data_IF_283259324659
#
_entry.id   IF_283259324659
#
_cell.length_a   1.000
_cell.length_b   1.000
_cell.length_c   1.000
_cell.angle_alpha   90.00
_cell.angle_beta   90.00
_cell.angle_gamma   90.00
#
_symmetry.space_group_name_H-M   'P 1'
#
loop_
_entity.id
_entity.type
_entity.pdbx_description
1 polymer ?
#
# COMPACT_ATOMS: atom_id res chain seq x y z
N UNK A 1 60.05 21.34 -39.90
CA UNK A 1 60.26 20.99 -38.44
C UNK A 1 61.92 21.63 -38.34
N UNK A 2 62.26 21.98 -37.49
CA UNK A 2 63.28 23.11 -37.18
C UNK A 2 64.18 21.98 -36.11
N UNK A 3 65.70 21.98 -36.22
CA UNK A 3 66.00 20.89 -35.39
C UNK A 3 66.03 21.53 -33.92
N UNK A 4 65.25 20.12 -33.43
CA UNK A 4 64.85 20.37 -31.54
C UNK A 4 63.37 20.08 -31.80
N UNK A 5 62.69 20.89 -32.76
CA UNK A 5 61.36 21.25 -32.74
C UNK A 5 60.39 19.96 -33.65
N UNK A 6 59.12 19.90 -33.03
CA UNK A 6 58.32 19.16 -33.46
C UNK A 6 57.08 19.76 -34.27
N UNK A 7 56.11 18.87 -35.13
CA UNK A 7 55.31 19.64 -35.55
C UNK A 7 53.92 18.97 -35.67
N UNK A 8 52.80 19.08 -35.95
CA UNK A 8 51.69 18.27 -35.64
C UNK A 8 50.73 18.47 -37.23
N UNK A 9 50.15 17.56 -37.36
CA UNK A 9 49.61 17.58 -39.23
C UNK A 9 48.17 17.05 -38.22
N UNK A 10 47.24 17.59 -38.82
CA UNK A 10 45.76 16.91 -38.50
C UNK A 10 44.68 17.04 -39.87
N UNK A 11 44.69 15.44 -40.18
CA UNK A 11 43.63 15.37 -41.32
C UNK A 11 42.11 14.81 -40.73
N UNK A 12 41.50 15.48 -41.21
CA UNK A 12 39.80 15.04 -41.04
C UNK A 12 39.24 13.97 -41.81
N UNK A 13 38.51 12.97 -41.34
CA UNK A 13 38.49 11.47 -41.58
C UNK A 13 37.30 11.18 -41.58
N UNK A 14 36.29 10.68 -42.23
CA UNK A 14 34.85 9.99 -41.74
C UNK A 14 35.39 8.74 -40.70
N UNK A 15 34.11 8.63 -39.91
CA UNK A 15 34.20 7.31 -38.96
C UNK A 15 34.64 6.28 -39.76
N UNK A 16 34.86 5.23 -39.28
CA UNK A 16 35.24 3.68 -40.06
C UNK A 16 36.43 4.04 -40.83
N UNK A 17 36.68 5.25 -41.16
CA UNK A 17 37.69 4.89 -41.75
C UNK A 17 39.91 4.89 -41.35
N UNK A 18 40.16 3.81 -42.30
CA UNK A 18 41.34 3.29 -41.66
C UNK A 18 42.42 4.35 -42.25
N UNK A 19 43.59 4.95 -41.52
CA UNK A 19 44.51 5.87 -41.96
C UNK A 19 45.62 4.73 -42.00
N UNK A 20 46.26 4.60 -42.66
CA UNK A 20 47.90 4.78 -43.29
C UNK A 20 48.66 5.74 -43.47
N UNK A 21 49.66 6.39 -42.79
CA UNK A 21 50.56 7.52 -42.86
C UNK A 21 52.01 7.16 -43.16
N UNK A 22 52.21 7.74 -44.68
CA UNK A 22 54.04 7.67 -44.90
C UNK A 22 54.57 8.76 -44.64
N UNK A 23 55.84 8.99 -44.96
CA UNK A 23 56.93 10.42 -45.04
C UNK A 23 57.81 10.05 -45.89
N UNK A 24 58.09 11.40 -46.34
CA UNK A 24 59.34 11.67 -46.71
C UNK A 24 60.30 12.29 -45.91
N UNK A 25 61.48 12.63 -45.88
CA UNK A 25 62.57 13.73 -45.13
C UNK A 25 63.31 14.38 -46.28
N UNK A 26 63.66 15.50 -46.07
CA UNK A 26 64.61 16.35 -47.35
C UNK A 26 65.27 17.40 -45.96
N UNK A 27 66.48 17.43 -46.14
CA UNK A 27 67.19 18.63 -45.92
C UNK A 27 66.77 19.99 -46.93
N UNK A 28 66.69 19.84 -48.05
CA UNK A 28 66.69 20.94 -49.43
C UNK A 28 64.61 21.03 -48.80
N UNK A 29 64.42 22.31 -48.70
CA UNK A 29 63.06 22.60 -48.93
C UNK A 29 62.40 22.22 -50.05
N UNK A 30 61.65 21.91 -50.45
CA UNK A 30 61.15 21.18 -52.14
C UNK A 30 61.24 20.73 -52.63
N UNK A 31 62.31 19.28 -52.20
CA UNK A 31 62.86 18.61 -53.12
C UNK A 31 63.29 17.27 -52.23
N UNK A 32 62.13 16.19 -52.71
CA UNK A 32 61.73 15.27 -51.66
C UNK A 32 61.94 13.89 -53.05
N UNK A 33 63.51 13.33 -53.18
CA UNK A 33 63.71 12.32 -53.74
C UNK A 33 63.61 10.95 -52.67
N UNK A 34 63.43 9.72 -53.53
CA UNK A 34 63.36 8.57 -53.13
C UNK A 34 61.49 8.11 -52.58
N UNK A 35 61.89 7.00 -52.13
CA UNK A 35 61.05 6.35 -51.64
C UNK A 35 60.26 6.84 -50.20
N UNK A 36 58.73 6.66 -50.25
CA UNK A 36 58.20 7.02 -48.63
C UNK A 36 58.89 5.60 -47.60
N UNK A 37 59.00 6.44 -46.24
CA UNK A 37 59.33 5.73 -45.75
C UNK A 37 58.39 5.03 -44.94
N UNK A 38 58.16 3.16 -44.94
CA UNK A 38 56.67 2.96 -44.51
C UNK A 38 57.61 2.46 -43.40
N UNK A 39 57.76 2.73 -41.58
CA UNK A 39 58.20 2.70 -40.53
C UNK A 39 57.16 1.68 -39.34
N UNK A 40 57.74 0.56 -38.90
CA UNK A 40 56.70 -0.43 -38.40
C UNK A 40 56.43 0.83 -36.91
N UNK A 41 56.75 2.24 -36.97
CA UNK A 41 56.40 3.11 -36.06
C UNK A 41 54.86 3.63 -36.19
N UNK A 42 54.69 4.21 -37.61
CA UNK A 42 53.00 4.14 -38.45
C UNK A 42 52.03 3.23 -38.64
N UNK A 43 51.20 3.35 -37.43
CA UNK A 43 50.74 2.29 -37.72
C UNK A 43 49.43 2.91 -38.17
N UNK A 44 48.09 1.98 -38.72
CA UNK A 44 47.11 2.07 -39.32
C UNK A 44 46.41 2.44 -37.64
N UNK A 45 45.64 3.66 -38.00
CA UNK A 45 44.77 4.21 -36.94
C UNK A 45 43.76 3.84 -37.50
N UNK A 46 42.22 3.55 -37.22
CA UNK A 46 40.85 3.39 -37.57
C UNK A 46 40.21 4.83 -36.74
N UNK A 47 39.61 5.39 -37.45
CA UNK A 47 38.99 6.57 -36.37
C UNK A 47 37.69 6.20 -36.42
N UNK A 48 37.37 5.93 -35.16
CA UNK A 48 36.27 5.20 -34.40
C UNK A 48 35.53 6.31 -33.45
N UNK A 49 34.20 6.97 -34.21
CA UNK A 49 33.75 8.11 -33.56
C UNK A 49 32.40 7.54 -33.35
N UNK A 50 32.23 7.70 -31.81
CA UNK A 50 30.89 7.36 -31.13
C UNK A 50 29.74 8.10 -31.84
N UNK A 51 28.62 7.55 -31.47
CA UNK A 51 27.03 7.94 -31.93
C UNK A 51 26.80 8.85 -30.64
N UNK A 52 26.26 9.76 -30.28
CA UNK A 52 25.06 9.99 -29.27
C UNK A 52 24.35 9.14 -28.83
N UNK A 53 24.07 8.79 -27.82
CA UNK A 53 23.33 7.67 -27.34
C UNK A 53 22.43 8.42 -26.16
N UNK A 54 20.99 7.77 -25.99
CA UNK A 54 20.25 8.18 -25.03
C UNK A 54 19.96 6.27 -24.35
N UNK A 55 19.76 6.35 -23.12
CA UNK A 55 19.11 5.19 -22.71
C UNK A 55 18.12 5.18 -21.43
N UNK A 56 17.16 5.18 -21.19
CA UNK A 56 16.00 5.55 -19.81
C UNK A 56 16.44 4.18 -18.90
N UNK A 57 15.73 4.65 -17.79
CA UNK A 57 15.07 3.66 -16.54
C UNK A 57 14.02 4.72 -15.95
N UNK A 58 13.70 3.49 -14.92
CA UNK A 58 12.72 4.02 -14.13
C UNK A 58 13.23 4.86 -13.03
N UNK A 59 12.80 5.28 -12.29
CA UNK A 59 13.63 5.89 -11.00
C UNK A 59 13.26 5.22 -9.49
N UNK A 60 13.33 5.94 -8.19
CA UNK A 60 12.88 4.54 -6.94
C UNK A 60 11.30 5.23 -7.30
N UNK A 61 10.38 4.17 -6.57
CA UNK A 61 8.93 4.09 -6.46
C UNK A 61 8.31 4.45 -5.02
N UNK A 62 7.37 5.72 -5.90
CA UNK A 62 7.33 6.48 -4.29
C UNK A 62 5.31 6.26 -4.57
N UNK A 63 4.89 6.23 -3.59
CA UNK A 63 3.55 6.45 -3.69
C UNK A 63 2.68 5.85 -4.73
N UNK A 64 3.41 4.62 -5.08
CA UNK A 64 2.59 3.48 -6.16
C UNK A 64 3.27 3.93 -7.90
N UNK A 65 4.11 5.03 -7.57
CA UNK A 65 4.85 5.55 -9.10
C UNK A 65 6.15 5.59 -9.20
N UNK A 66 6.71 5.81 -10.09
CA UNK A 66 8.30 5.98 -10.23
C UNK A 66 8.06 7.13 -11.36
N UNK A 67 9.19 8.04 -11.65
CA UNK A 67 9.73 9.04 -12.19
C UNK A 67 10.47 8.50 -13.61
N UNK A 68 10.59 8.43 -14.59
CA UNK A 68 11.52 7.95 -15.97
C UNK A 68 13.01 8.71 -15.70
N UNK A 69 14.03 8.28 -15.41
CA UNK A 69 15.24 9.03 -15.84
C UNK A 69 16.02 8.48 -16.75
N UNK A 70 16.40 9.53 -18.07
CA UNK A 70 16.83 9.72 -19.26
C UNK A 70 18.07 10.01 -18.87
N UNK A 71 19.27 9.09 -19.24
CA UNK A 71 20.70 9.43 -19.66
C UNK A 71 21.05 9.96 -21.03
N UNK A 72 21.52 10.78 -21.36
CA UNK A 72 22.09 11.50 -22.81
C UNK A 72 23.44 11.05 -22.35
N UNK A 73 24.21 10.45 -23.56
CA UNK A 73 25.66 10.35 -23.47
C UNK A 73 25.92 11.24 -25.02
N UNK A 74 27.13 11.92 -24.38
CA UNK A 74 28.05 12.47 -25.53
C UNK A 74 29.15 12.17 -25.52
N UNK A 75 29.76 10.66 -25.01
CA UNK A 75 31.07 10.54 -24.84
C UNK A 75 31.26 10.09 -26.27
N UNK A 76 33.40 10.44 -26.11
CA UNK A 76 33.48 10.09 -27.28
C UNK A 76 32.97 11.02 -28.27
N UNK A 77 32.64 12.32 -28.32
CA UNK A 77 32.26 13.35 -29.54
C UNK A 77 33.05 14.38 -28.94
N UNK A 78 33.80 14.89 -30.20
CA UNK A 78 34.67 15.72 -30.04
C UNK A 78 33.75 17.27 -30.13
N UNK A 79 32.26 17.39 -30.02
CA UNK A 79 31.78 18.76 -29.78
C UNK A 79 30.34 18.40 -29.05
N UNK A 80 29.94 19.21 -28.65
CA UNK A 80 28.45 19.24 -28.18
C UNK A 80 27.24 18.74 -28.37
N UNK A 81 26.33 18.19 -28.39
CA UNK A 81 24.96 17.55 -29.18
C UNK A 81 24.13 17.74 -28.31
N UNK A 82 22.84 18.23 -29.37
CA UNK A 82 21.74 18.92 -28.74
C UNK A 82 20.65 17.55 -28.53
N UNK A 83 19.88 17.01 -27.47
CA UNK A 83 18.97 15.95 -27.79
C UNK A 83 17.61 16.40 -27.26
N UNK A 84 16.76 15.83 -27.93
CA UNK A 84 15.63 15.72 -28.21
C UNK A 84 14.93 14.69 -27.59
N UNK A 85 14.23 14.53 -26.69
CA UNK A 85 13.42 13.45 -26.14
C UNK A 85 12.11 13.73 -26.01
N UNK A 86 11.06 12.78 -26.62
CA UNK A 86 10.00 12.57 -26.54
C UNK A 86 9.40 11.22 -25.43
N UNK A 87 8.44 11.29 -24.84
CA UNK A 87 7.93 9.62 -24.71
C UNK A 87 6.13 10.04 -24.83
N UNK A 88 5.29 8.78 -24.93
CA UNK A 88 4.15 8.79 -25.34
C UNK A 88 3.54 7.39 -23.98
N UNK A 89 2.78 7.36 -23.58
CA UNK A 89 1.93 6.37 -22.67
C UNK A 89 0.89 5.74 -23.78
N UNK A 90 0.74 5.69 -24.92
CA UNK A 90 -0.12 5.33 -25.87
C UNK A 90 0.52 5.07 -27.17
N UNK A 91 1.85 5.24 -27.63
CA UNK A 91 2.59 4.90 -28.51
C UNK A 91 1.99 6.00 -29.92
N UNK A 92 1.09 6.51 -29.54
CA UNK A 92 0.63 7.35 -30.82
C UNK A 92 0.90 8.93 -30.42
N UNK A 93 0.79 9.54 -29.20
CA UNK A 93 0.73 11.08 -28.81
C UNK A 93 1.61 11.08 -28.52
N UNK A 94 2.72 11.82 -28.37
CA UNK A 94 4.12 12.37 -28.45
C UNK A 94 4.12 13.85 -27.44
N UNK A 95 4.89 13.69 -26.33
CA UNK A 95 5.30 14.56 -25.59
C UNK A 95 6.57 15.25 -25.29
N UNK A 96 6.84 16.65 -25.42
CA UNK A 96 7.84 16.81 -25.14
C UNK A 96 8.64 15.99 -23.31
N UNK A 97 9.45 15.58 -23.34
CA UNK A 97 9.82 14.84 -22.35
C UNK A 97 10.85 15.83 -21.44
N UNK A 98 11.39 16.22 -21.89
CA UNK A 98 12.42 17.26 -20.96
C UNK A 98 12.06 19.18 -21.14
N UNK A 99 12.45 19.57 -19.81
CA UNK A 99 11.80 20.76 -19.24
C UNK A 99 12.30 21.61 -20.74
N UNK A 100 11.61 22.05 -21.97
CA UNK A 100 12.51 22.99 -23.10
C UNK A 100 11.92 21.61 -24.08
N UNK A 101 12.64 22.26 -25.38
CA UNK A 101 12.31 21.00 -26.52
C UNK A 101 13.36 20.45 -26.39
N UNK A 102 14.57 20.86 -25.94
CA UNK A 102 15.67 20.17 -26.21
C UNK A 102 17.23 20.32 -25.28
N UNK A 103 18.11 19.31 -24.54
CA UNK A 103 19.18 19.67 -23.90
C UNK A 103 20.94 19.64 -24.79
N UNK A 104 21.53 20.71 -24.47
CA UNK A 104 23.02 20.20 -24.56
C UNK A 104 23.56 19.36 -24.11
N UNK A 105 23.96 18.85 -24.53
CA UNK A 105 25.27 17.93 -24.00
C UNK A 105 26.40 18.28 -24.34
N UNK A 106 27.44 18.59 -23.25
CA UNK A 106 29.46 19.14 -24.36
C UNK A 106 29.71 17.68 -24.45
N UNK A 107 30.55 18.40 -25.04
CA UNK A 107 31.67 17.57 -25.60
C UNK A 107 32.78 16.06 -24.55
N UNK A 108 32.16 14.90 -25.19
CA UNK A 108 32.37 14.03 -24.65
C UNK A 108 32.00 13.85 -23.13
N UNK A 109 30.92 14.25 -22.86
CA UNK A 109 29.56 14.42 -21.32
C UNK A 109 28.86 13.43 -21.35
N UNK A 110 28.29 13.84 -20.40
CA UNK A 110 26.79 12.61 -20.22
C UNK A 110 25.98 13.53 -19.76
N UNK A 111 24.69 13.51 -19.66
CA UNK A 111 23.80 14.32 -18.61
C UNK A 111 22.28 13.25 -18.32
N UNK A 112 22.16 13.38 -16.67
CA UNK A 112 20.78 12.53 -16.42
C UNK A 112 20.15 14.04 -16.56
N UNK A 113 18.38 13.72 -16.99
CA UNK A 113 17.29 14.65 -16.92
C UNK A 113 16.09 13.55 -16.78
N UNK A 114 15.13 14.08 -15.71
CA UNK A 114 13.63 12.95 -15.17
C UNK A 114 13.20 13.40 -16.19
N UNK A 115 12.06 12.85 -16.99
CA UNK A 115 11.03 13.31 -18.18
C UNK A 115 10.06 13.99 -17.11
N UNK A 116 9.75 15.49 -17.76
CA UNK A 116 9.17 16.22 -17.28
C UNK A 116 8.02 16.39 -16.84
N UNK A 117 7.61 16.44 -15.49
CA UNK A 117 6.13 16.76 -15.06
C UNK A 117 5.31 15.36 -14.44
N UNK A 118 6.30 14.27 -14.30
CA UNK A 118 5.42 13.58 -13.36
C UNK A 118 6.35 11.99 -13.13
N UNK A 119 6.14 11.62 -11.97
CA UNK A 119 5.59 9.91 -11.68
C UNK A 119 4.97 9.26 -11.98
N UNK A 120 5.18 8.45 -12.82
CA UNK A 120 4.24 7.27 -14.03
C UNK A 120 3.71 6.03 -12.63
N UNK A 121 2.47 6.34 -13.15
CA UNK A 121 1.75 4.92 -11.86
C UNK A 121 2.19 3.31 -12.58
N UNK A 122 1.96 2.98 -11.29
CA UNK A 122 2.52 1.36 -11.51
C UNK A 122 1.62 1.14 -13.13
N UNK A 123 1.40 -0.41 -13.54
CA UNK A 123 1.57 -0.45 -14.58
C UNK A 123 1.03 0.32 -16.18
N UNK A 124 2.29 1.16 -16.15
CA UNK A 124 1.90 2.62 -16.63
C UNK A 124 3.21 1.70 -18.12
N UNK A 125 2.84 1.80 -19.50
CA UNK A 125 4.16 1.59 -20.36
C UNK A 125 4.41 2.96 -20.93
N UNK A 126 5.87 3.07 -20.72
CA UNK A 126 6.40 4.95 -21.20
C UNK A 126 6.90 4.48 -22.68
N UNK A 127 6.72 4.90 -24.05
CA UNK A 127 7.37 4.74 -24.92
C UNK A 127 8.07 6.10 -24.72
N UNK A 128 9.57 6.03 -25.21
CA UNK A 128 10.76 6.73 -25.21
C UNK A 128 11.08 6.75 -26.72
N UNK A 129 11.08 8.06 -27.40
CA UNK A 129 12.07 8.20 -28.93
C UNK A 129 13.42 9.62 -28.40
N UNK A 130 14.38 9.61 -28.97
CA UNK A 130 14.85 11.06 -28.88
C UNK A 130 15.82 11.28 -30.95
N UNK A 131 15.86 11.88 -30.28
CA UNK A 131 16.70 13.12 -31.96
C UNK A 131 18.14 13.63 -31.25
N UNK A 132 18.79 13.51 -32.29
CA UNK A 132 19.94 14.37 -32.01
C UNK A 132 20.55 14.94 -32.64
N UNK A 133 21.16 16.24 -32.76
CA UNK A 133 21.66 17.40 -33.95
C UNK A 133 22.25 18.40 -33.29
N UNK A 134 23.65 18.58 -34.03
CA UNK A 134 24.37 19.75 -33.85
C UNK A 134 24.18 20.85 -33.16
N UNK A 135 22.67 21.22 -33.70
CA UNK A 135 22.37 22.93 -33.60
C UNK A 135 20.93 22.54 -32.68
N UNK A 136 20.58 23.16 -32.64
CA UNK A 136 18.79 23.05 -32.43
C UNK A 136 17.79 23.02 -33.18
N UNK A 137 18.31 22.92 -34.58
CA UNK A 137 17.44 22.65 -35.47
C UNK A 137 17.51 21.20 -35.79
N UNK A 138 16.31 20.14 -35.78
CA UNK A 138 15.94 18.64 -35.98
C UNK A 138 15.52 18.31 -36.89
N UNK A 139 15.11 19.23 -37.87
CA UNK A 139 14.49 19.19 -39.07
C UNK A 139 14.90 17.98 -39.80
N UNK A 140 16.24 17.96 -40.30
CA UNK A 140 17.04 16.84 -40.90
C UNK A 140 17.24 15.72 -39.67
N UNK A 141 17.49 15.66 -38.99
CA UNK A 141 17.79 14.85 -37.52
C UNK A 141 16.92 13.16 -37.62
N UNK A 142 17.05 11.61 -37.49
CA UNK A 142 16.37 10.86 -37.26
C UNK A 142 16.13 10.73 -35.84
N UNK A 143 14.84 10.25 -36.21
CA UNK A 143 13.87 9.25 -34.44
C UNK A 143 14.46 8.53 -34.46
N UNK A 144 15.15 7.93 -33.45
CA UNK A 144 15.03 6.72 -32.77
C UNK A 144 14.33 6.32 -31.33
N UNK A 145 14.09 5.40 -31.82
CA UNK A 145 12.90 4.81 -30.30
C UNK A 145 13.62 3.92 -29.35
N UNK A 146 13.66 4.25 -28.15
CA UNK A 146 14.44 3.08 -27.35
C UNK A 146 12.88 1.83 -26.99
N UNK A 147 13.34 0.74 -26.38
CA UNK A 147 12.39 -0.05 -25.92
C UNK A 147 11.56 1.02 -24.59
N UNK A 148 10.59 0.11 -24.90
CA UNK A 148 9.52 0.57 -23.46
C UNK A 148 9.87 0.08 -22.17
N UNK A 149 9.57 0.77 -20.94
CA UNK A 149 9.81 0.94 -19.85
C UNK A 149 8.52 0.42 -19.20
N UNK A 150 8.42 -0.50 -18.88
CA UNK A 150 7.11 -1.08 -17.59
C UNK A 150 6.99 0.08 -16.21
N UNK A 151 6.43 0.51 -15.47
CA UNK A 151 6.46 0.93 -14.47
C UNK A 151 5.91 0.16 -13.56
N UNK A 152 6.84 -0.43 -12.44
CA UNK A 152 6.77 -1.55 -11.89
C UNK A 152 7.03 -1.44 -10.20
N UNK A 153 5.90 -0.77 -10.03
CA UNK A 153 6.26 -0.23 -8.46
C UNK A 153 5.12 -1.23 -7.51
N UNK A 154 5.90 -1.25 -6.29
CA UNK A 154 5.03 -1.61 -4.89
C UNK A 154 3.02 -1.01 -4.90
N UNK A 155 2.48 -1.62 -5.07
CA UNK A 155 1.04 -1.27 -4.72
C UNK A 155 0.02 -1.36 -3.05
N UNK A 156 -0.23 -0.91 -2.58
CA UNK A 156 -1.35 -1.31 -1.32
C UNK A 156 -2.35 -1.00 -1.60
N UNK A 157 -3.45 -2.31 -1.47
CA UNK A 157 -4.65 -2.17 -1.78
C UNK A 157 -5.41 -2.94 -0.67
N UNK A 158 -5.06 -2.94 0.64
CA UNK A 158 -5.80 -3.47 1.35
C UNK A 158 -7.08 -3.33 2.09
N UNK A 159 -7.85 -4.57 2.89
CA UNK A 159 -9.01 -4.53 3.07
C UNK A 159 -9.32 -4.95 4.90
N UNK A 160 -10.02 -4.82 5.41
CA UNK A 160 -10.37 -5.46 6.37
C UNK A 160 -11.95 -6.09 6.65
N UNK A 161 -12.13 -7.33 7.52
CA UNK A 161 -13.49 -7.54 7.73
C UNK A 161 -13.63 -7.71 9.53
N UNK A 162 -14.84 -7.32 9.82
CA UNK A 162 -15.38 -8.18 11.22
C UNK A 162 -16.56 -8.58 11.31
N UNK A 163 -16.61 -9.16 12.33
CA UNK A 163 -18.06 -9.51 12.75
C UNK A 163 -18.04 -9.86 14.39
N UNK A 164 -19.43 -9.76 14.96
CA UNK A 164 -19.48 -10.83 16.60
C UNK A 164 -18.71 -12.00 16.14
N UNK A 165 -18.31 -12.50 17.70
CA UNK A 165 -18.14 -13.62 17.94
C UNK A 165 -19.45 -14.25 18.27
N UNK A 166 -19.21 -15.49 18.39
CA UNK A 166 -20.16 -16.41 19.60
C UNK A 166 -20.50 -15.26 20.83
N UNK A 167 -21.45 -15.39 21.22
CA UNK A 167 -21.86 -14.93 22.90
C UNK A 167 -21.44 -15.77 24.09
N UNK A 168 -20.89 -15.32 25.23
CA UNK A 168 -20.08 -15.55 26.17
C UNK A 168 -20.72 -15.21 27.16
N UNK A 169 -21.47 -15.25 28.30
CA UNK A 169 -22.05 -14.37 29.97
C UNK A 169 -22.89 -12.85 29.09
N UNK A 170 -23.41 -13.18 28.43
CA UNK A 170 -24.06 -11.73 27.54
C UNK A 170 -23.12 -10.87 27.02
N UNK A 171 -21.93 -11.65 26.58
CA UNK A 171 -21.25 -10.41 25.54
C UNK A 171 -20.57 -11.07 24.60
N UNK A 172 -19.84 -10.71 23.75
CA UNK A 172 -19.08 -11.19 22.34
C UNK A 172 -17.78 -10.18 22.01
N UNK A 173 -16.99 -10.65 21.62
CA UNK A 173 -15.84 -9.86 21.02
C UNK A 173 -15.84 -9.65 19.72
N UNK A 174 -15.42 -9.02 19.00
CA UNK A 174 -15.29 -8.58 17.97
C UNK A 174 -13.86 -9.10 16.72
N UNK A 175 -13.41 -10.31 16.14
CA UNK A 175 -12.67 -10.65 15.44
C UNK A 175 -12.53 -9.97 14.49
N UNK A 176 -11.59 -9.34 14.11
CA UNK A 176 -11.04 -8.59 12.78
C UNK A 176 -10.51 -9.13 11.92
N UNK A 177 -10.28 -9.23 10.46
CA UNK A 177 -9.48 -10.30 9.40
C UNK A 177 -8.90 -9.02 8.46
N UNK A 178 -7.80 -9.22 8.57
CA UNK A 178 -7.25 -7.92 8.05
C UNK A 178 -6.45 -8.73 6.42
N UNK A 179 -6.68 -8.30 5.48
CA UNK A 179 -6.77 -8.74 4.24
C UNK A 179 -5.83 -8.02 3.23
N UNK A 180 -4.85 -8.04 2.84
CA UNK A 180 -3.93 -7.89 1.93
C UNK A 180 -3.64 -8.23 0.46
N UNK A 181 -4.62 -8.92 0.42
CA UNK A 181 -4.25 -9.97 -0.35
C UNK A 181 -3.99 -9.75 -2.04
N UNK A 182 -4.53 -8.27 -2.31
CA UNK A 182 -4.48 -7.27 -3.39
C UNK A 182 -3.91 -6.78 -3.44
N UNK A 183 -2.53 -6.69 -2.75
CA UNK A 183 -0.94 -5.61 -2.87
C UNK A 183 -0.28 -6.42 -2.79
N UNK A 184 0.79 -5.71 -3.58
CA UNK A 184 2.21 -6.02 -3.90
C UNK A 184 3.42 -6.03 -2.75
N UNK A 185 2.83 -4.97 -2.22
CA UNK A 185 3.43 -4.87 -0.66
C UNK A 185 2.49 -5.07 0.61
N UNK A 186 3.29 -5.07 1.93
CA UNK A 186 3.95 -5.58 3.18
C UNK A 186 2.54 -4.06 3.67
N UNK A 187 1.34 -4.16 4.40
CA UNK A 187 0.69 -3.65 4.65
C UNK A 187 1.11 -3.23 6.11
N UNK A 188 0.58 -2.45 7.11
CA UNK A 188 0.38 -2.22 8.75
C UNK A 188 -0.59 -1.20 8.66
N UNK A 189 -0.90 -2.29 8.93
CA UNK A 189 -2.99 -1.96 9.23
C UNK A 189 -2.52 -1.05 11.14
N UNK A 190 -3.34 0.32 11.04
CA UNK A 190 -4.03 0.75 12.11
C UNK A 190 -5.28 0.39 12.74
N UNK A 191 -5.47 0.06 13.34
CA UNK A 191 -7.13 0.01 13.37
C UNK A 191 -7.27 0.49 14.93
N UNK A 192 -8.78 1.25 15.30
CA UNK A 192 -9.27 1.64 15.87
C UNK A 192 -10.84 1.07 15.97
N UNK A 193 -11.47 1.48 17.43
CA UNK A 193 -13.47 1.10 17.49
C UNK A 193 -13.44 2.13 18.69
N UNK A 194 -15.12 2.46 18.17
CA UNK A 194 -15.44 3.58 19.08
C UNK A 194 -16.54 2.06 19.58
N UNK A 195 -17.82 2.77 20.85
CA UNK A 195 -18.58 2.03 21.14
C UNK A 195 -19.74 3.63 21.96
N UNK A 196 -19.14 4.54 21.57
CA UNK A 196 -19.88 5.79 21.70
C UNK A 196 -20.45 6.19 20.48
N UNK A 197 -20.98 6.17 19.65
CA UNK A 197 -21.20 6.89 18.69
C UNK A 197 -20.27 7.31 17.57
N UNK A 198 -18.80 7.33 17.58
CA UNK A 198 -17.48 7.77 16.58
C UNK A 198 -17.50 9.21 17.38
N UNK A 199 -17.51 9.04 18.69
CA UNK A 199 -16.97 10.50 19.70
C UNK A 199 -15.85 10.21 19.95
N UNK A 200 -15.54 9.39 20.32
CA UNK A 200 -13.85 9.02 21.15
C UNK A 200 -13.52 7.28 20.16
N UNK A 201 -12.54 7.19 19.50
CA UNK A 201 -11.96 5.94 19.13
C UNK A 201 -10.46 5.17 20.27
N UNK A 202 -10.90 4.28 20.38
CA UNK A 202 -9.48 3.30 20.46
C UNK A 202 -9.02 2.37 20.07
N UNK A 203 -7.62 3.09 19.93
CA UNK A 203 -6.50 2.10 18.73
C UNK A 203 -6.12 0.79 19.45
N UNK A 204 -6.05 -0.31 18.45
CA UNK A 204 -5.50 -1.65 18.85
C UNK A 204 -4.08 -1.55 18.85
N UNK A 205 -3.41 -2.74 18.50
CA UNK A 205 -2.56 -2.88 18.58
C UNK A 205 -1.74 -2.90 17.11
N UNK A 206 -0.98 -2.26 16.17
CA UNK A 206 -0.87 -1.73 14.77
C UNK A 206 -0.25 -3.62 14.69
N UNK A 207 -0.99 -3.96 13.31
CA UNK A 207 -0.51 -5.09 12.38
C UNK A 207 0.22 -5.27 11.42
N UNK A 208 1.35 -6.11 11.23
CA UNK A 208 1.85 -5.99 9.61
C UNK A 208 1.12 -7.15 8.70
N UNK A 209 0.85 -7.31 7.70
CA UNK A 209 0.60 -8.23 7.29
C UNK A 209 1.23 -8.48 5.71
N UNK A 210 1.64 -9.67 5.50
CA UNK A 210 2.71 -9.68 4.01
C UNK A 210 2.11 -9.27 2.82
N UNK A 211 2.43 -8.84 1.58
CA UNK A 211 1.46 -8.96 0.19
C UNK A 211 1.20 -10.29 -0.02
N UNK A 212 0.16 -9.93 -0.67
CA UNK A 212 -0.40 -11.52 -0.77
C UNK A 212 -1.54 -11.80 0.44
N UNK A 213 -1.62 -12.08 1.81
CA UNK A 213 -2.01 -12.52 2.54
C UNK A 213 -2.64 -11.71 3.50
N UNK A 214 -3.71 -12.92 4.60
CA UNK A 214 -4.21 -12.64 5.07
C UNK A 214 -4.22 -12.88 6.30
N UNK A 215 -4.70 -12.28 7.69
CA UNK A 215 -4.16 -12.37 8.52
C UNK A 215 -5.75 -12.33 9.43
N UNK A 216 -6.08 -13.23 10.05
CA UNK A 216 -7.53 -13.78 10.82
C UNK A 216 -7.71 -13.84 12.02
N UNK A 217 -5.83 -13.67 13.16
CA UNK A 217 -5.33 -14.71 14.15
C UNK A 217 -5.48 -13.96 15.32
N UNK A 218 -5.65 -12.45 15.18
CA UNK A 218 -4.42 -11.79 16.31
C UNK A 218 -5.32 -10.59 17.10
N UNK A 219 -6.29 -9.98 15.82
CA UNK A 219 -6.77 -8.67 15.97
C UNK A 219 -8.65 -8.68 16.45
N UNK A 220 -8.74 -7.99 17.76
CA UNK A 220 -9.96 -8.09 18.22
C UNK A 220 -10.76 -7.04 18.86
N UNK A 221 -11.94 -6.81 18.77
CA UNK A 221 -12.50 -5.84 19.39
C UNK A 221 -12.62 -6.39 20.71
N UNK A 222 -12.10 -6.28 22.28
CA UNK A 222 -12.51 -6.75 23.45
C UNK A 222 -14.00 -7.23 23.37
N UNK A 223 -14.51 -8.41 24.39
CA UNK A 223 -15.90 -8.16 24.32
C UNK A 223 -16.52 -7.33 24.93
N UNK A 224 -17.44 -6.79 24.61
CA UNK A 224 -18.42 -5.72 24.00
C UNK A 224 -20.29 -6.44 24.88
N UNK A 225 -20.89 -5.92 25.62
CA UNK A 225 -22.45 -6.34 25.96
C UNK A 225 -22.98 -6.47 24.99
N UNK A 226 -24.22 -6.96 25.85
CA UNK A 226 -26.09 -6.50 24.04
C UNK A 226 -25.81 -5.16 24.54
N UNK A 227 -26.61 -4.97 23.03
CA UNK A 227 -26.78 -4.15 22.42
C UNK A 227 -26.06 -2.59 22.42
N UNK A 228 -24.71 -3.30 23.02
CA UNK A 228 -23.45 -1.93 22.53
C UNK A 228 -23.39 -2.46 20.52
N UNK A 229 -23.24 -0.90 20.21
CA UNK A 229 -23.07 -0.72 18.46
C UNK A 229 -21.53 -0.15 18.56
N UNK A 230 -20.67 -1.17 17.83
CA UNK A 230 -19.51 -0.63 17.78
C UNK A 230 -19.40 -0.21 16.01
N UNK A 231 -18.78 0.82 16.22
CA UNK A 231 -17.77 1.57 14.79
C UNK A 231 -16.32 1.39 14.80
N UNK A 232 -15.96 0.76 13.50
CA UNK A 232 -14.59 0.08 13.51
C UNK A 232 -13.95 0.85 12.30
N UNK A 233 -12.86 1.56 12.25
CA UNK A 233 -11.94 2.09 11.54
C UNK A 233 -10.73 1.49 11.29
N UNK A 234 -10.08 1.74 10.13
CA UNK A 234 -8.78 1.03 9.66
C UNK A 234 -8.10 2.04 8.76
N UNK A 235 -6.62 2.23 9.23
CA UNK A 235 -5.73 2.90 8.00
C UNK A 235 -4.66 2.11 7.43
N UNK A 236 -4.07 1.58 6.39
CA UNK A 236 -2.98 1.16 5.88
C UNK A 236 -2.08 1.65 5.32
N UNK A 237 -0.61 1.22 6.02
CA UNK A 237 0.32 2.24 5.39
C UNK A 237 1.79 1.51 5.46
N UNK A 238 2.55 1.43 4.23
CA UNK A 238 4.09 0.73 4.35
C UNK A 238 5.27 1.70 4.07
N UNK A 239 5.68 2.72 4.96
CA UNK A 239 6.43 3.70 5.49
C UNK A 239 7.72 3.70 4.60
N UNK A 240 8.21 2.34 4.14
CA UNK A 240 9.15 1.98 3.33
C UNK A 240 8.80 2.55 1.94
N UNK A 241 7.94 2.22 1.75
CA UNK A 241 7.39 2.35 -0.14
C UNK A 241 6.68 3.49 -0.21
N UNK A 242 6.93 4.36 0.79
CA UNK A 242 5.80 6.06 0.53
C UNK A 242 4.56 5.62 0.79
N UNK A 243 3.93 4.20 1.04
CA UNK A 243 2.40 3.77 0.35
C UNK A 243 2.05 3.83 1.44
N UNK A 244 0.11 4.61 0.93
CA UNK A 244 -1.09 4.87 2.52
C UNK A 244 -2.19 4.76 1.72
N UNK A 245 -3.14 3.86 2.50
CA UNK A 245 -4.63 3.96 2.02
C UNK A 245 -5.57 5.34 2.78
N UNK A 246 -6.25 5.38 2.65
CA UNK A 246 -6.97 6.14 3.08
C UNK A 246 -7.65 6.25 4.31
N UNK A 247 -8.24 6.40 5.75
CA UNK A 247 -8.84 5.85 6.80
C UNK A 247 -10.30 5.03 6.04
N UNK A 248 -10.65 3.85 6.57
CA UNK A 248 -11.82 3.27 5.68
C UNK A 248 -12.69 2.99 7.26
N UNK A 249 -14.08 3.28 6.95
CA UNK A 249 -14.86 2.55 8.39
C UNK A 249 -15.93 1.70 7.68
N UNK A 250 -15.50 0.82 8.92
CA UNK A 250 -16.59 -0.64 9.08
C UNK A 250 -18.09 -0.35 9.14
N UNK A 251 -19.09 -1.71 8.67
CA UNK A 251 -20.30 -1.27 8.76
C UNK A 251 -20.49 -1.52 11.03
N UNK A 252 -21.14 -0.65 11.13
CA UNK A 252 -21.96 -0.56 12.10
C UNK A 252 -22.22 -2.17 12.72
N UNK A 253 -21.41 -2.51 14.01
CA UNK A 253 -21.89 -4.35 14.64
C UNK A 253 -22.48 -4.08 15.43
N UNK A 254 -23.57 -4.10 16.05
CA UNK A 254 -24.22 -4.30 17.23
C UNK A 254 -24.04 -5.56 17.86
N UNK A 255 -23.67 -5.62 18.85
CA UNK A 255 -23.70 -6.77 19.56
C UNK A 255 -25.02 -7.41 20.16
N UNK A 256 -25.49 -8.78 19.71
CA UNK A 256 -26.69 -9.48 19.85
C UNK A 256 -26.71 -10.36 20.71
N UNK A 257 -26.41 -10.24 22.07
CA UNK A 257 -26.17 -11.64 22.84
C UNK A 257 -27.69 -12.01 24.01
N UNK A 258 -27.75 -12.98 23.99
CA UNK A 258 -28.60 -13.45 24.82
C UNK A 258 -28.90 -13.00 26.40
N UNK A 259 -29.81 -12.29 27.12
CA UNK A 259 -29.41 -11.71 28.54
C UNK A 259 -30.72 -12.28 29.18
N UNK A 260 -30.47 -12.26 30.23
CA UNK A 260 -31.87 -13.19 31.62
C UNK A 260 -31.53 -12.16 32.37
N UNK A 261 -32.69 -11.24 32.68
CA UNK A 261 -33.28 -10.33 33.67
C UNK A 261 -34.33 -10.36 34.63
N UNK A 262 -34.23 -11.78 34.90
CA UNK A 262 -35.33 -11.79 35.88
C UNK A 262 -35.50 -11.37 37.42
N UNK A 263 -36.09 -10.89 37.14
CA UNK A 263 -37.18 -10.13 38.70
C UNK A 263 -37.74 -10.74 39.34
N UNK A 264 -37.33 -11.68 40.91
CA UNK A 264 -38.80 -12.38 41.67
C UNK A 264 -38.59 -11.57 42.24
N UNK A 265 -40.31 -11.36 42.85
CA UNK A 265 -40.92 -10.63 44.02
C UNK A 265 -41.56 -11.65 44.85
N UNK A 266 -41.86 -11.06 46.50
CA UNK A 266 -42.89 -12.21 46.87
C UNK A 266 -44.03 -11.25 47.80
N UNK A 267 -44.91 -11.11 47.70
CA UNK A 267 -45.96 -10.37 48.52
C UNK A 267 -46.80 -11.50 49.32
N UNK A 268 -47.39 -10.72 50.05
CA UNK A 268 -48.62 -11.49 51.26
C UNK A 268 -49.25 -10.90 51.46
N UNK A 269 -50.90 -11.65 50.46
CA UNK A 269 -52.29 -10.32 51.15
C UNK A 269 -52.54 -11.20 52.20
N UNK A 270 -53.07 -9.84 52.22
CA UNK A 270 -53.60 -9.57 54.04
C UNK A 270 -54.23 -10.95 54.27
N UNK A 271 -54.48 -11.47 55.38
CA UNK A 271 -55.58 -12.54 55.93
C UNK A 271 -56.64 -12.78 56.08
N UNK A 272 -57.05 -13.52 55.49
CA UNK A 272 -59.19 -13.90 54.80
C UNK A 272 -59.59 -14.23 56.09
N UNK A 273 -60.62 -13.54 56.18
CA UNK A 273 -61.63 -14.06 56.89
C UNK A 273 -62.09 -15.94 56.91
N UNK A 274 -62.19 -16.15 58.22
CA UNK A 274 -62.12 -17.67 58.60
C UNK A 274 -63.58 -17.99 57.83
N UNK A 275 -63.19 -19.26 56.91
CA UNK A 275 -64.63 -19.98 56.40
C UNK A 275 -64.74 -20.75 57.81
N UNK A 276 -66.13 -20.84 57.97
CA UNK A 276 -66.96 -21.14 58.99
C UNK A 276 -66.66 -22.56 59.31
N UNK A 277 -66.21 -23.23 60.26
CA UNK A 277 -65.58 -24.67 60.30
C UNK A 277 -64.23 -24.83 60.27
N UNK A 278 -63.33 -23.94 59.70
CA UNK A 278 -61.99 -24.02 59.87
C UNK A 278 -61.22 -23.22 60.56
N UNK A 279 -60.58 -23.77 61.82
CA UNK A 279 -59.36 -23.09 63.03
C UNK A 279 -58.32 -22.60 61.81
N UNK A 280 -58.04 -21.28 62.16
CA UNK A 280 -56.53 -20.43 61.20
C UNK A 280 -57.22 -18.93 60.64
N UNK A 281 -56.05 -18.61 60.51
CA UNK A 281 -56.01 -17.24 59.47
C UNK A 281 -55.27 -17.91 58.52
N UNK A 282 -55.50 -17.61 57.21
CA UNK A 282 -55.18 -17.56 56.14
C UNK A 282 -54.43 -16.91 55.30
N UNK A 283 -53.62 -16.47 54.66
CA UNK A 283 -53.00 -15.82 53.53
C UNK A 283 -52.60 -16.17 52.67
N UNK A 284 -52.55 -15.55 51.82
CA UNK A 284 -51.52 -15.73 50.26
C UNK A 284 -50.40 -15.42 50.36
N UNK A 285 -49.53 -16.33 49.75
CA UNK A 285 -48.06 -15.78 49.17
C UNK A 285 -48.12 -15.67 47.84
N UNK A 286 -47.88 -14.52 47.30
CA UNK A 286 -47.65 -14.25 45.84
C UNK A 286 -46.44 -14.27 45.57
N UNK A 287 -46.24 -14.76 44.48
CA UNK A 287 -44.91 -14.90 43.51
C UNK A 287 -44.96 -14.07 42.48
N UNK A 288 -44.09 -13.02 42.16
CA UNK A 288 -44.45 -12.30 40.93
C UNK A 288 -43.11 -12.64 39.77
N UNK A 289 -42.79 -12.83 38.82
CA UNK A 289 -42.40 -13.03 37.96
C UNK A 289 -42.16 -12.89 37.06
N UNK A 290 -41.16 -11.77 37.00
CA UNK A 290 -41.07 -10.62 35.35
C UNK A 290 -39.73 -10.46 34.74
N UNK A 291 -39.93 -11.28 33.53
CA UNK A 291 -39.32 -11.65 32.61
C UNK A 291 -39.02 -10.65 31.52
N UNK A 292 -39.76 -9.28 31.58
CA UNK A 292 -39.50 -8.39 30.75
C UNK A 292 -38.02 -7.59 30.35
N UNK A 293 -37.36 -8.05 30.95
CA UNK A 293 -36.23 -7.10 30.86
C UNK A 293 -34.97 -8.39 30.30
N UNK A 294 -35.49 -9.95 29.72
CA UNK A 294 -34.99 -10.83 29.09
C UNK A 294 -35.38 -10.81 27.88
N UNK A 295 -34.21 -11.20 27.01
CA UNK A 295 -34.54 -11.42 25.72
C UNK A 295 -34.07 -12.60 25.19
N UNK A 296 -34.60 -13.84 26.25
CA UNK A 296 -34.61 -15.11 26.36
C UNK A 296 -35.85 -15.51 26.72
N UNK A 297 -36.35 -16.78 26.40
CA UNK A 297 -37.16 -17.82 27.43
C UNK A 297 -36.11 -18.43 28.41
N UNK A 298 -36.72 -18.13 29.52
CA UNK A 298 -36.45 -19.04 30.95
C UNK A 298 -37.33 -20.24 31.64
N UNK A 299 -36.83 -21.22 32.11
CA UNK A 299 -37.35 -22.33 32.95
C UNK A 299 -37.00 -21.32 34.31
N UNK A 300 -38.41 -21.37 35.10
CA UNK A 300 -37.89 -21.27 36.49
C UNK A 300 -38.72 -22.53 37.13
N UNK A 301 -37.23 -23.12 38.77
CA UNK A 301 -37.91 -23.61 39.46
C UNK A 301 -38.18 -23.18 40.70
N UNK A 302 -39.71 -22.69 41.21
CA UNK A 302 -40.11 -22.92 42.52
C UNK A 302 -40.19 -23.53 43.29
N UNK A 303 -39.78 -23.46 44.07
CA UNK A 303 -39.54 -24.47 45.83
C UNK A 303 -40.38 -23.73 47.15
N UNK A 304 -41.22 -24.76 47.49
CA UNK A 304 -41.78 -23.94 49.28
C UNK A 304 -41.20 -24.62 50.31
N UNK A 305 -40.98 -24.01 51.03
CA UNK A 305 -41.23 -25.00 52.49
C UNK A 305 -42.27 -24.06 53.65
N UNK A 306 -42.67 -25.00 54.67
CA UNK A 306 -43.06 -24.41 55.37
C UNK A 306 -42.35 -24.47 56.91
N UNK A 307 -42.67 -23.18 57.46
CA UNK A 307 -41.45 -22.62 58.46
C UNK A 307 -42.47 -22.54 59.39
N UNK A 308 -42.42 -23.76 61.05
CA UNK A 308 -43.64 -22.86 61.64
C UNK A 308 -42.64 -21.78 63.02
N UNK A 309 -43.28 -20.52 62.65
CA UNK A 309 -42.54 -19.33 63.63
C UNK A 309 -42.31 -19.77 65.10
N UNK A 310 -42.86 -20.54 65.92
CA UNK A 310 -43.17 -21.08 66.80
C UNK A 310 -42.73 -21.83 67.82
N UNK A 311 -42.33 -22.91 66.61
CA UNK A 311 -41.17 -23.95 67.37
C UNK A 311 -39.65 -24.19 66.23
N UNK A 312 -39.83 -23.51 65.25
CA UNK A 312 -38.63 -23.45 63.99
C UNK A 312 -38.73 -24.61 63.67
N UNK A 313 -39.90 -25.49 63.59
CA UNK A 313 -39.79 -26.67 63.04
C UNK A 313 -40.03 -26.50 61.30
N UNK A 314 -38.84 -27.24 60.59
CA UNK A 314 -39.22 -26.42 58.77
C UNK A 314 -39.56 -27.92 58.37
N UNK A 315 -40.26 -27.54 57.26
CA UNK A 315 -40.41 -29.13 56.23
C UNK A 315 -39.79 -29.11 55.09
N UNK A 316 -39.19 -30.27 54.35
CA UNK A 316 -38.32 -30.08 53.44
C UNK A 316 -38.91 -28.99 52.05
N UNK A 317 -38.09 -28.26 51.35
CA UNK A 317 -38.12 -27.96 50.51
C UNK A 317 -39.14 -29.05 49.32
N UNK A 318 -40.22 -28.09 48.78
CA UNK A 318 -41.03 -29.16 47.65
C UNK A 318 -40.94 -28.31 46.32
N UNK A 319 -40.86 -28.81 45.13
CA UNK A 319 -41.21 -28.16 43.99
C UNK A 319 -42.89 -27.47 44.41
N UNK A 320 -43.18 -26.16 44.17
CA UNK A 320 -44.04 -25.84 43.68
C UNK A 320 -45.07 -25.60 42.21
N UNK A 321 -43.72 -25.18 41.59
CA UNK A 321 -44.27 -25.34 40.12
C UNK A 321 -43.11 -24.84 39.36
N UNK A 322 -43.05 -25.42 38.47
CA UNK A 322 -42.26 -24.90 36.86
C UNK A 322 -43.20 -24.80 35.88
N UNK A 323 -42.29 -23.73 35.17
CA UNK A 323 -43.02 -22.94 34.19
C UNK A 323 -41.43 -22.24 33.29
N UNK A 324 -42.37 -22.14 31.87
CA UNK A 324 -41.25 -21.44 31.26
C UNK A 324 -42.42 -20.42 31.08
N UNK A 325 -41.49 -19.05 30.91
CA UNK A 325 -41.73 -17.81 30.55
C UNK A 325 -41.19 -17.61 29.14
N UNK A 326 -41.98 -17.18 28.62
CA UNK A 326 -41.29 -16.70 26.84
C UNK A 326 -41.07 -14.96 27.28
N UNK A 327 -40.02 -14.62 26.57
CA UNK A 327 -39.47 -13.79 26.34
C UNK A 327 -40.28 -12.48 25.02
#
# INVERSE_FOLDING_TARGET
>A
VTVGGSDTVTQTVNNGTAIQWRYKTSTVSGSFSGDYVTGASLNSATVSCTTPAVSASHGTCSGGGAPINVLLDNTGQGAGNYFKVQYSTDNSTWTDGIGGSHVLVGADSTSTVSLSGSSFTNDTTVYIRYQTSSSTDFSSASTTNLSSIEIDCPILNATATASAASCSSGSAAIPITLINTNSTAAGTFTVSYSTDGGSNYTTLTATTVGAGATDSSSLSVPAQSHDTSVIIKYSVANTSEGLSQSEATLSTITISCPVSAIAVTSSTNGCGNNVVGQEGVYGNSLISIDNSGSNVAVTLYVQKRKVNVVNGNETAFKYFATGTTGG
#
